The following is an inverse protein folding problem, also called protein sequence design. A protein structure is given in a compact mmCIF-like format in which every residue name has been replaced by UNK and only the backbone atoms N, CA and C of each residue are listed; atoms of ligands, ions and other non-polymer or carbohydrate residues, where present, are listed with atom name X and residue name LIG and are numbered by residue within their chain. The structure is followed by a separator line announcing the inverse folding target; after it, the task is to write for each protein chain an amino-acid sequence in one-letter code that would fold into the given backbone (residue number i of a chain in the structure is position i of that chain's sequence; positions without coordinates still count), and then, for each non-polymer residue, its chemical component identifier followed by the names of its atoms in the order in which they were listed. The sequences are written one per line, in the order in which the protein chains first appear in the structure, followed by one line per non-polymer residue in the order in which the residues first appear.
data_IF_736643588726
#
_entry.id   IF_736643588726
#
_cell.length_a   1.000
_cell.length_b   1.000
_cell.length_c   1.000
_cell.angle_alpha   90.00
_cell.angle_beta   90.00
_cell.angle_gamma   90.00
#
_symmetry.space_group_name_H-M   'P 1'
#
loop_
_entity.id
_entity.type
_entity.pdbx_description
1 polymer ?
#
# COMPACT_ATOMS: atom_id res chain seq x y z
N UNK A 1 -7.93 26.63 30.43
CA UNK A 1 -7.33 26.72 29.18
C UNK A 1 -7.36 25.57 28.45
N UNK A 2 -8.97 25.82 27.68
CA UNK A 2 -10.02 24.80 26.56
C UNK A 2 -9.00 24.38 25.59
N UNK A 3 -8.09 25.09 24.77
CA UNK A 3 -8.05 24.87 23.19
C UNK A 3 -6.70 24.05 22.94
N UNK A 4 -5.99 23.65 24.11
CA UNK A 4 -4.60 22.82 23.68
C UNK A 4 -5.10 21.11 23.32
N UNK A 5 -6.02 20.46 23.65
CA UNK A 5 -6.52 19.05 23.42
C UNK A 5 -7.58 18.47 21.80
N UNK A 6 -8.10 20.16 21.65
CA UNK A 6 -9.04 20.01 20.30
C UNK A 6 -7.96 20.20 19.38
N UNK A 7 -7.07 20.85 19.27
CA UNK A 7 -5.73 21.69 18.60
C UNK A 7 -4.87 20.43 18.38
N UNK A 8 -4.29 19.78 19.15
CA UNK A 8 -4.16 18.34 19.37
C UNK A 8 -4.50 17.57 18.67
N UNK A 9 -5.40 17.06 19.07
CA UNK A 9 -6.35 15.69 17.88
C UNK A 9 -6.36 15.93 16.46
N UNK A 10 -7.14 17.57 16.13
CA UNK A 10 -6.66 17.63 14.65
C UNK A 10 -5.50 17.99 14.07
N UNK A 11 -4.06 18.14 14.81
CA UNK A 11 -3.15 18.27 14.01
C UNK A 11 -2.74 16.47 14.04
N UNK A 12 -2.57 15.70 14.79
CA UNK A 12 -2.83 14.81 14.90
C UNK A 12 -3.35 13.94 13.61
N UNK A 13 -4.84 13.91 13.71
CA UNK A 13 -5.61 13.47 12.63
C UNK A 13 -4.73 14.10 11.16
N UNK A 14 -4.74 15.26 10.84
CA UNK A 14 -4.27 15.63 9.67
C UNK A 14 -2.56 15.22 9.61
N UNK A 15 -1.94 15.24 10.37
CA UNK A 15 -0.39 14.54 10.02
C UNK A 15 -0.91 13.26 9.47
N UNK A 16 -1.87 12.57 10.07
CA UNK A 16 -1.99 10.93 10.29
C UNK A 16 -2.67 11.00 8.93
N UNK A 17 -3.38 11.57 8.39
CA UNK A 17 -4.25 11.84 7.11
C UNK A 17 -2.73 11.99 5.57
N UNK A 18 -2.22 12.72 5.73
CA UNK A 18 -1.19 13.27 5.37
C UNK A 18 -0.21 12.46 4.80
N UNK A 19 0.28 11.53 6.44
CA UNK A 19 1.40 10.56 5.87
C UNK A 19 0.78 8.89 4.87
N UNK A 20 -0.49 8.84 5.42
CA UNK A 20 -1.43 7.77 4.61
C UNK A 20 -1.37 7.49 3.19
N UNK A 21 -1.69 8.83 2.47
CA UNK A 21 -1.74 9.56 1.35
C UNK A 21 -0.58 9.54 -0.01
N UNK A 22 0.51 10.39 1.26
CA UNK A 22 1.83 10.01 0.78
C UNK A 22 2.43 8.20 0.79
N UNK A 23 2.22 7.89 1.75
CA UNK A 23 3.23 6.48 1.71
C UNK A 23 2.53 5.76 0.68
N UNK A 24 0.65 6.10 0.63
CA UNK A 24 0.07 5.49 -0.38
C UNK A 24 0.52 5.63 -1.54
N UNK A 25 0.48 6.82 -2.08
CA UNK A 25 1.06 7.41 -3.46
C UNK A 25 2.70 6.71 -3.74
N UNK A 26 3.53 6.99 -2.63
CA UNK A 26 4.82 6.43 -3.04
C UNK A 26 5.15 5.01 -3.17
N UNK A 27 3.78 4.39 -2.13
CA UNK A 27 3.95 2.39 -2.63
C UNK A 27 3.04 2.13 -4.15
N UNK A 28 2.15 2.91 -4.49
CA UNK A 28 2.02 3.07 -6.14
C UNK A 28 2.59 3.38 -6.99
N UNK A 29 2.79 4.39 -6.84
CA UNK A 29 4.14 4.66 -7.86
C UNK A 29 5.07 4.14 -7.83
N UNK A 30 5.99 2.84 -7.01
CA UNK A 30 6.72 2.37 -6.94
C UNK A 30 6.48 0.69 -7.58
N UNK A 31 5.39 0.54 -7.12
CA UNK A 31 5.03 -0.78 -7.77
C UNK A 31 4.44 -0.84 -9.36
N UNK A 32 3.96 0.74 -9.69
CA UNK A 32 4.33 0.72 -11.34
C UNK A 32 5.26 0.75 -11.75
N UNK A 33 6.39 0.54 -11.31
CA UNK A 33 8.14 1.27 -12.05
C UNK A 33 8.53 -0.24 -11.26
N UNK A 34 8.36 -1.08 -10.62
CA UNK A 34 8.72 -2.33 -10.02
C UNK A 34 7.92 -3.14 -9.70
N UNK A 35 6.94 -3.88 -10.21
CA UNK A 35 5.59 -4.39 -9.68
C UNK A 35 6.37 -5.68 -9.02
N UNK A 36 7.77 -5.98 -9.29
CA UNK A 36 7.93 -8.04 -9.09
C UNK A 36 8.93 -7.50 -8.04
N UNK A 37 9.96 -6.82 -7.74
CA UNK A 37 11.01 -6.65 -6.64
C UNK A 37 10.53 -5.79 -5.83
N UNK A 38 9.62 -4.99 -5.72
CA UNK A 38 8.78 -3.75 -4.85
C UNK A 38 8.17 -5.02 -3.63
N UNK A 39 8.67 -4.77 -2.54
CA UNK A 39 7.41 -4.81 -1.19
C UNK A 39 6.68 -4.16 -1.36
N UNK A 40 5.12 -4.80 -0.63
CA UNK A 40 3.91 -3.41 -0.42
C UNK A 40 4.19 -3.63 1.45
N UNK A 41 3.77 -2.58 1.66
CA UNK A 41 3.96 -2.36 3.14
C UNK A 41 2.64 -2.06 3.66
N UNK A 42 1.51 -1.27 2.52
CA UNK A 42 0.43 -0.69 2.54
C UNK A 42 -0.63 -2.52 2.74
N UNK A 43 -1.82 -2.18 4.19
CA UNK A 43 -2.51 -3.61 3.98
C UNK A 43 -3.50 -3.65 3.15
N UNK A 44 -3.39 -2.59 2.70
CA UNK A 44 -4.94 -2.45 1.62
C UNK A 44 -4.33 -2.62 -0.11
N UNK A 45 -3.17 -3.26 -0.49
CA UNK A 45 -2.54 -2.99 -1.60
C UNK A 45 -2.14 -5.03 -1.88
N UNK A 46 -2.73 -5.42 -2.67
CA UNK A 46 -2.66 -7.18 -2.93
C UNK A 46 -2.04 -7.02 -4.05
N UNK A 47 -0.93 -8.00 -4.59
CA UNK A 47 -0.24 -7.94 -5.40
C UNK A 47 -0.58 -10.11 -5.85
N UNK A 48 -0.76 -9.98 -6.92
CA UNK A 48 -0.84 -11.36 -7.25
C UNK A 48 0.11 -11.91 -8.39
N UNK A 49 0.81 -12.80 -8.45
CA UNK A 49 1.85 -13.04 -9.43
C UNK A 49 1.48 -14.41 -9.81
N UNK A 50 1.02 -14.65 -11.08
CA UNK A 50 1.43 -15.70 -12.39
C UNK A 50 2.19 -15.77 -12.81
N UNK A 51 3.31 -16.87 -12.74
CA UNK A 51 4.25 -16.88 -13.73
C UNK A 51 4.12 -18.24 -14.77
N UNK A 52 3.98 -17.71 -15.54
CA UNK A 52 3.80 -18.52 -16.99
C UNK A 52 5.17 -19.22 -17.46
N UNK A 53 5.25 -20.32 -17.79
CA UNK A 53 6.56 -21.00 -18.81
C UNK A 53 6.08 -21.37 -19.69
N UNK A 54 6.52 -20.53 -21.14
CA UNK A 54 6.30 -20.66 -22.34
C UNK A 54 7.55 -21.65 -22.46
N UNK A 55 7.45 -22.82 -22.82
CA UNK A 55 8.31 -23.45 -23.15
C UNK A 55 8.88 -23.30 -24.79
N UNK A 56 9.71 -22.95 -24.99
CA UNK A 56 10.28 -22.45 -26.46
C UNK A 56 10.37 -23.54 -27.53
N UNK A 57 9.42 -23.54 -28.58
CA UNK A 57 9.58 -24.57 -29.52
C UNK A 57 11.15 -24.01 -30.72
N UNK A 58 11.85 -24.90 -30.38
CA UNK A 58 13.08 -25.08 -31.01
C UNK A 58 12.98 -24.65 -32.54
N UNK A 59 14.00 -23.43 -32.97
CA UNK A 59 13.75 -23.32 -34.16
C UNK A 59 14.65 -24.78 -35.15
N UNK A 60 14.33 -24.84 -35.89
CA UNK A 60 14.57 -26.21 -36.52
C UNK A 60 15.88 -25.58 -37.44
N UNK A 61 16.90 -26.50 -37.01
CA UNK A 61 17.93 -25.77 -37.69
C UNK A 61 18.81 -24.92 -37.38
N UNK A 62 20.20 -24.78 -36.23
CA UNK A 62 21.22 -25.16 -35.99
C UNK A 62 21.76 -25.27 -34.47
N UNK A 63 22.87 -25.92 -35.49
CA UNK A 63 23.69 -26.55 -34.04
C UNK A 63 24.44 -25.45 -33.43
N UNK A 64 24.56 -25.69 -32.25
CA UNK A 64 25.07 -24.71 -31.30
C UNK A 64 24.31 -24.94 -29.92
N UNK A 65 25.11 -25.89 -28.71
CA UNK A 65 24.97 -25.46 -27.62
C UNK A 65 23.98 -24.15 -27.05
N UNK A 66 22.55 -24.50 -26.69
CA UNK A 66 21.89 -23.26 -25.98
C UNK A 66 21.64 -24.33 -24.79
N UNK A 67 21.33 -24.40 -23.56
CA UNK A 67 20.41 -24.27 -22.64
C UNK A 67 19.25 -24.06 -22.73
N UNK A 68 17.74 -24.46 -22.56
CA UNK A 68 16.65 -23.66 -22.86
C UNK A 68 16.55 -22.72 -22.28
N UNK A 69 16.37 -21.79 -22.73
CA UNK A 69 16.31 -20.28 -21.98
C UNK A 69 14.54 -19.92 -22.14
N UNK A 70 14.30 -20.63 -20.82
CA UNK A 70 13.20 -20.83 -20.72
C UNK A 70 12.27 -19.36 -20.44
N UNK A 71 11.90 -18.55 -21.23
CA UNK A 71 11.27 -17.37 -21.06
C UNK A 71 10.11 -16.86 -20.46
N UNK A 72 10.48 -16.99 -18.83
CA UNK A 72 9.70 -16.78 -18.00
C UNK A 72 8.96 -15.72 -17.90
N UNK A 73 7.66 -15.67 -17.95
CA UNK A 73 6.46 -14.45 -18.55
C UNK A 73 5.79 -14.37 -17.00
N UNK A 74 6.08 -13.07 -16.52
CA UNK A 74 5.64 -12.57 -14.96
C UNK A 74 4.43 -11.99 -15.41
N UNK A 75 3.24 -12.09 -15.13
CA UNK A 75 1.89 -11.50 -15.24
C UNK A 75 1.68 -10.98 -13.77
N UNK A 76 1.52 -9.82 -13.42
CA UNK A 76 1.45 -9.18 -11.85
C UNK A 76 0.34 -8.52 -11.79
N UNK A 77 -0.69 -8.76 -11.06
CA UNK A 77 -2.07 -8.26 -10.97
C UNK A 77 -1.63 -7.46 -9.44
N UNK A 78 -2.00 -6.24 -9.32
CA UNK A 78 -2.38 -5.35 -8.37
C UNK A 78 -3.48 -5.38 -7.66
N UNK A 79 -3.89 -5.70 -6.55
CA UNK A 79 -5.55 -4.94 -6.12
C UNK A 79 -5.37 -3.91 -4.83
N UNK A 80 -6.94 -2.88 -5.22
CA UNK A 80 -6.47 -2.15 -4.42
C UNK A 80 -7.86 -2.29 -3.27
N UNK A 81 -7.77 -2.15 -2.09
CA UNK A 81 -8.99 -2.77 -0.92
C UNK A 81 -9.16 -1.27 -0.76
N UNK A 82 -9.98 -0.62 -1.12
CA UNK A 82 -10.49 0.48 -0.90
C UNK A 82 -11.43 0.54 0.52
N UNK A 83 -11.79 -0.03 0.65
CA UNK A 83 -12.76 -0.57 2.03
C UNK A 83 -12.19 -0.48 3.26
N UNK A 84 -11.09 -1.25 2.61
CA UNK A 84 -9.99 -1.60 4.10
C UNK A 84 -8.77 -0.50 4.12
N UNK A 85 -8.32 0.67 3.06
CA UNK A 85 -7.84 1.67 3.33
C UNK A 85 -8.49 2.84 4.07
N UNK A 86 -10.16 2.95 3.63
CA UNK A 86 -11.01 3.50 4.37
C UNK A 86 -10.66 3.46 6.26
N UNK A 87 -10.84 2.00 6.41
CA UNK A 87 -10.44 1.78 7.80
C UNK A 87 -9.04 2.31 8.72
N UNK A 88 -8.38 2.37 7.86
CA UNK A 88 -7.29 2.45 7.99
C UNK A 88 -7.24 3.83 7.88
N UNK A 89 -7.38 4.57 7.18
CA UNK A 89 -7.36 6.21 7.25
C UNK A 89 -8.37 6.66 8.35
N UNK A 90 -9.52 6.24 8.03
CA UNK A 90 -10.84 7.28 9.47
C UNK A 90 -10.28 6.48 10.77
N UNK A 91 -9.75 5.03 11.02
CA UNK A 91 -9.83 4.39 12.47
C UNK A 91 -8.98 5.16 13.30
N UNK A 92 -7.84 5.96 12.91
CA UNK A 92 -7.24 6.18 13.72
C UNK A 92 -7.57 7.95 13.66
N UNK A 93 -7.86 8.60 12.90
CA UNK A 93 -8.50 9.53 12.98
C UNK A 93 -9.86 9.71 13.97
N UNK A 94 -10.57 9.19 14.10
CA UNK A 94 -11.61 8.48 14.73
C UNK A 94 -11.57 8.65 16.36
N UNK A 95 -10.26 7.87 16.78
CA UNK A 95 -9.87 7.63 17.80
C UNK A 95 -8.96 8.55 18.54
N UNK A 96 -8.36 9.43 18.06
CA UNK A 96 -8.13 10.98 18.10
C UNK A 96 -9.08 11.72 18.24
N UNK A 97 -10.03 11.95 17.56
CA UNK A 97 -11.36 13.11 17.96
C UNK A 97 -11.88 12.18 18.87
N UNK A 98 -11.96 10.92 19.00
CA UNK A 98 -12.92 10.26 20.46
C UNK A 98 -12.20 10.73 21.53
N UNK A 99 -10.69 10.62 21.71
CA UNK A 99 -9.66 10.83 23.01
C UNK A 99 -9.93 11.96 23.17
N UNK A 100 -9.73 13.36 22.18
CA UNK A 100 -9.75 14.65 22.26
C UNK A 100 -11.28 15.16 23.10
N UNK A 101 -12.17 14.40 22.43
CA UNK A 101 -13.37 15.04 23.33
C UNK A 101 -13.83 14.57 24.35
N UNK A 102 -13.28 13.10 24.42
CA UNK A 102 -13.19 12.51 25.76
C UNK A 102 -12.50 13.42 27.22
N UNK A 103 -10.96 13.97 26.33
CA UNK A 103 -10.28 14.76 27.50
C UNK A 103 -10.98 15.82 27.57
N UNK A 104 -11.65 16.27 26.89
CA UNK A 104 -12.13 17.83 27.06
C UNK A 104 -13.26 17.49 28.15
N UNK A 105 -14.33 16.49 28.51
CA UNK A 105 -15.45 16.50 29.30
C UNK A 105 -14.38 16.14 30.34
N UNK A 106 -13.54 15.05 30.64
CA UNK A 106 -12.47 14.99 31.81
C UNK A 106 -12.13 16.35 32.72
N UNK A 107 -11.59 17.43 31.42
CA UNK A 107 -10.86 18.06 32.47
C UNK A 107 -11.74 19.13 32.57
N UNK A 108 -13.06 19.01 32.76
CA UNK A 108 -14.31 19.96 33.06
C UNK A 108 -14.59 21.15 32.19
N UNK A 109 -15.76 21.70 31.90
CA UNK A 109 -15.94 22.89 31.67
C UNK A 109 -15.26 24.06 32.48
#
# INVERSE_FOLDING_TARGET
MKLAGKNLATHLSLIWGITLAVLSLMEWHGLERDPVRREILSPFIERTMEVTVEESTPPADTAATSEPDAVLRYEVELKFNGPLFLVFFFGPILVFQAAGFLWSRFQGD
#
